data_IF_821101790988
#
_entry.id   IF_821101790988
#
_cell.length_a   1.000
_cell.length_b   1.000
_cell.length_c   1.000
_cell.angle_alpha   90.00
_cell.angle_beta   90.00
_cell.angle_gamma   90.00
#
_symmetry.space_group_name_H-M   'P 1'
#
loop_
_entity.id
_entity.type
_entity.pdbx_description
1 polymer ?
#
# COMPACT_ATOMS: atom_id res chain seq x y z
N UNK A 1 4.70 10.36 -2.58
CA UNK A 1 4.31 9.47 -2.41
C UNK A 1 2.93 9.73 -2.36
N UNK A 2 2.16 10.82 -1.54
CA UNK A 2 0.74 11.03 -2.24
C UNK A 2 0.00 11.05 -3.19
N UNK A 3 0.50 11.55 -4.31
CA UNK A 3 0.54 10.93 -6.15
C UNK A 3 0.09 9.46 -5.98
N UNK A 4 0.64 8.62 -5.67
CA UNK A 4 0.63 7.17 -6.04
C UNK A 4 -0.39 6.17 -5.15
N UNK A 5 -1.03 6.84 -3.90
CA UNK A 5 -1.71 7.06 -3.14
C UNK A 5 -3.07 7.48 -4.01
N UNK A 6 -2.99 8.62 -4.11
CA UNK A 6 -4.05 8.97 -5.51
C UNK A 6 -4.23 8.38 -6.06
N UNK A 7 -3.47 7.97 -7.29
CA UNK A 7 -3.67 6.64 -7.93
C UNK A 7 -4.42 5.72 -7.95
N UNK A 8 -4.19 4.96 -6.92
CA UNK A 8 -4.61 3.63 -6.53
C UNK A 8 -6.42 4.08 -5.88
N UNK A 9 -6.21 5.04 -5.45
CA UNK A 9 -8.08 5.55 -4.73
C UNK A 9 -8.73 6.20 -6.22
N UNK A 10 -7.87 6.77 -7.05
CA UNK A 10 -8.65 7.32 -8.22
C UNK A 10 -9.13 5.88 -8.92
N UNK A 11 -8.60 4.53 -9.29
CA UNK A 11 -8.64 3.39 -9.63
C UNK A 11 -9.61 2.44 -9.18
N UNK A 12 -9.25 2.37 -7.73
CA UNK A 12 -10.08 1.35 -6.88
C UNK A 12 -11.61 1.05 -7.31
N UNK A 13 -12.18 0.37 -7.68
CA UNK A 13 -13.56 -0.61 -8.18
C UNK A 13 -14.11 -0.72 -6.96
N UNK A 14 -13.51 -0.98 -5.56
CA UNK A 14 -14.56 -1.32 -4.38
C UNK A 14 -13.63 -0.18 -3.35
N UNK A 15 -14.91 0.13 -1.87
CA UNK A 15 -14.32 1.19 -1.34
C UNK A 15 -13.28 0.64 -0.37
N UNK A 16 -12.11 0.48 -0.54
CA UNK A 16 -11.22 0.48 0.27
C UNK A 16 -10.82 1.35 1.25
N UNK A 17 -11.79 2.40 1.70
CA UNK A 17 -11.33 3.47 2.79
C UNK A 17 -11.76 2.60 4.22
N UNK A 18 -11.65 1.47 4.55
CA UNK A 18 -11.70 1.43 5.78
C UNK A 18 -10.46 1.04 6.17
N UNK A 19 -10.08 2.02 7.02
CA UNK A 19 -9.44 1.59 8.09
C UNK A 19 -9.37 0.24 8.61
N UNK A 20 -7.63 -0.37 8.76
CA UNK A 20 -8.15 -1.30 9.81
C UNK A 20 -8.32 -0.98 10.90
N UNK A 21 -9.98 -0.74 11.14
CA UNK A 21 -10.62 -0.11 12.58
C UNK A 21 -10.39 -1.44 13.69
N UNK A 22 -9.38 -2.09 13.79
CA UNK A 22 -9.40 -2.66 15.03
C UNK A 22 -8.96 -1.86 16.20
N UNK A 23 -10.25 -1.66 16.58
CA UNK A 23 -10.34 -1.27 18.44
C UNK A 23 -9.01 -2.04 19.00
N UNK A 24 -8.14 -1.47 19.22
CA UNK A 24 -6.59 -2.63 19.79
C UNK A 24 -7.13 -3.41 21.05
N UNK A 25 -7.73 -1.94 21.75
CA UNK A 25 -8.19 -2.57 23.30
C UNK A 25 -9.05 -3.68 23.16
N UNK A 26 -9.77 -3.18 22.83
CA UNK A 26 -10.94 -4.79 21.95
C UNK A 26 -10.34 -5.86 21.77
N UNK A 27 -9.84 -5.51 20.45
CA UNK A 27 -9.09 -6.99 20.39
C UNK A 27 -8.17 -7.56 21.48
N UNK A 28 -7.39 -6.77 22.23
CA UNK A 28 -6.51 -7.24 23.19
C UNK A 28 -7.07 -7.87 24.81
N UNK A 29 -8.55 -7.30 24.78
CA UNK A 29 -9.34 -7.65 26.10
C UNK A 29 -8.87 -6.76 26.63
N UNK A 30 -8.56 -5.30 26.53
CA UNK A 30 -8.24 -4.30 27.57
C UNK A 30 -7.03 -4.53 28.41
N UNK A 31 -5.69 -5.65 27.84
CA UNK A 31 -4.47 -5.62 28.40
C UNK A 31 -3.43 -4.44 28.44
N UNK A 32 -2.42 -4.73 28.70
CA UNK A 32 -1.28 -3.78 27.84
C UNK A 32 -0.84 -4.37 27.48
N UNK A 33 -0.88 -3.33 25.90
CA UNK A 33 0.09 -3.46 24.84
C UNK A 33 0.98 -3.17 24.66
N UNK A 34 1.91 -3.73 24.10
CA UNK A 34 3.55 -3.77 23.60
C UNK A 34 3.28 -3.29 22.06
N UNK A 35 4.01 -2.38 21.88
CA UNK A 35 3.94 -1.51 20.43
C UNK A 35 5.65 -1.45 20.15
N UNK A 36 6.02 -2.40 18.84
CA UNK A 36 7.26 -2.64 18.15
C UNK A 36 7.32 -1.53 16.87
N UNK A 37 7.85 -1.04 16.54
CA UNK A 37 8.48 -0.57 15.15
C UNK A 37 9.71 -1.51 14.78
N UNK A 38 9.31 -1.55 13.66
CA UNK A 38 10.49 -2.22 12.16
C UNK A 38 10.87 -1.10 11.26
N UNK A 39 12.19 -0.77 10.84
CA UNK A 39 12.22 0.38 9.54
C UNK A 39 12.19 -1.04 8.81
N UNK A 40 11.11 -0.75 7.62
CA UNK A 40 11.15 -1.81 6.28
C UNK A 40 11.11 -0.92 4.99
N UNK A 41 12.71 -0.28 5.03
CA UNK A 41 12.44 0.29 3.60
C UNK A 41 12.51 -0.58 2.17
N UNK A 42 11.68 -0.31 0.97
CA UNK A 42 11.69 -1.20 0.24
C UNK A 42 12.25 -0.01 -0.99
N UNK A 43 12.75 -0.83 -1.83
CA UNK A 43 13.53 -0.16 -3.48
C UNK A 43 12.63 -0.66 -4.22
N UNK A 44 12.20 0.11 -5.21
CA UNK A 44 11.36 -0.50 -6.44
C UNK A 44 11.78 0.39 -8.11
N UNK A 45 12.19 -0.81 -8.53
CA UNK A 45 11.63 -0.02 -9.78
C UNK A 45 10.30 -0.24 -10.72
N UNK A 46 10.62 0.04 -11.93
CA UNK A 46 9.42 0.07 -12.65
C UNK A 46 8.43 -1.00 -12.67
N UNK A 47 8.80 -2.22 -13.13
CA UNK A 47 8.60 -3.74 -12.81
C UNK A 47 8.14 -4.33 -11.76
N UNK A 48 9.00 -3.99 -10.26
CA UNK A 48 8.21 -4.63 -9.19
C UNK A 48 7.37 -3.72 -8.99
N UNK A 49 7.48 -2.38 -9.00
CA UNK A 49 6.31 -1.34 -8.53
C UNK A 49 4.70 -1.85 -9.13
N UNK A 50 4.72 -2.13 -10.48
CA UNK A 50 3.78 -2.62 -11.44
C UNK A 50 3.19 -3.70 -11.04
N UNK A 51 3.77 -5.20 -10.54
CA UNK A 51 3.53 -6.14 -10.20
C UNK A 51 2.69 -5.56 -8.45
N UNK A 52 3.40 -4.98 -7.61
CA UNK A 52 2.80 -4.40 -6.36
C UNK A 52 1.27 -3.92 -6.79
N UNK A 53 1.45 -2.87 -7.72
CA UNK A 53 0.24 -2.12 -7.95
C UNK A 53 -1.36 -3.42 -8.53
N UNK A 54 -0.65 -4.31 -9.43
CA UNK A 54 -1.60 -4.95 -9.85
C UNK A 54 -2.22 -6.55 -9.26
N UNK A 55 -1.18 -6.25 -7.78
CA UNK A 55 -1.91 -7.45 -7.16
C UNK A 55 -2.86 -7.28 -6.25
N UNK A 56 -3.00 -5.56 -6.44
CA UNK A 56 -4.27 -5.24 -5.24
C UNK A 56 -5.60 -5.88 -6.08
N UNK A 57 -6.22 -6.26 -5.16
CA UNK A 57 -7.80 -7.23 -5.37
C UNK A 57 -8.72 -6.41 -5.65
N UNK A 58 -8.41 -4.50 -5.50
CA UNK A 58 -9.36 -3.41 -5.88
C UNK A 58 -9.47 -3.07 -7.11
N UNK A 59 -7.73 -2.99 -7.57
CA UNK A 59 -7.83 -2.29 -8.83
C UNK A 59 -8.19 -3.61 -9.79
N UNK A 60 -8.44 -1.84 -11.18
CA UNK A 60 -8.67 -2.53 -12.61
C UNK A 60 -8.00 -4.34 -12.66
N UNK A 61 -8.42 -5.28 -13.52
CA UNK A 61 -8.25 -6.28 -14.22
C UNK A 61 -7.65 -6.05 -14.98
N UNK A 62 -6.73 -7.06 -15.84
CA UNK A 62 -6.55 -6.98 -17.37
C UNK A 62 -7.58 -6.60 -18.39
N UNK A 63 -8.57 -7.57 -18.04
CA UNK A 63 -9.67 -7.39 -19.01
C UNK A 63 -11.04 -6.20 -18.88
N UNK A 64 -10.53 -5.06 -17.68
CA UNK A 64 -11.29 -3.92 -17.62
C UNK A 64 -10.94 -2.93 -18.46
N UNK A 65 -11.62 -2.17 -18.93
CA UNK A 65 -11.23 -0.84 -19.79
C UNK A 65 -10.45 0.11 -19.23
N UNK A 66 -10.45 0.07 -17.98
CA UNK A 66 -9.66 1.11 -16.93
C UNK A 66 -8.30 0.70 -17.09
N UNK A 67 -7.93 -0.20 -16.92
CA UNK A 67 -6.66 -1.19 -16.38
C UNK A 67 -5.81 -0.36 -17.66
N UNK A 68 -6.28 -0.45 -18.54
CA UNK A 68 -4.67 0.75 -19.73
C UNK A 68 -4.61 1.80 -19.58
N UNK A 69 -5.55 2.82 -19.04
CA UNK A 69 -5.41 4.36 -18.46
C UNK A 69 -4.80 4.25 -17.26
N UNK A 70 -5.12 3.47 -16.18
CA UNK A 70 -4.68 3.07 -15.00
C UNK A 70 -3.36 3.05 -15.30
N UNK A 71 -2.70 1.69 -15.77
CA UNK A 71 -1.03 1.65 -16.58
C UNK A 71 -0.10 2.95 -16.66
N UNK A 72 -0.60 3.56 -17.98
CA UNK A 72 -0.16 4.62 -18.52
C UNK A 72 0.23 5.73 -17.59
N UNK A 73 -1.21 6.29 -16.87
CA UNK A 73 -0.61 7.08 -16.13
C UNK A 73 -0.13 6.83 -14.49
N UNK A 74 0.04 5.18 -14.47
CA UNK A 74 1.14 4.63 -13.28
C UNK A 74 2.42 4.98 -13.82
N UNK A 75 2.61 4.62 -15.14
CA UNK A 75 4.16 4.59 -16.00
C UNK A 75 4.39 5.88 -15.95
N UNK A 76 3.54 7.01 -16.27
CA UNK A 76 3.87 8.53 -16.37
C UNK A 76 4.00 8.75 -14.63
N UNK A 77 3.54 8.83 -13.85
CA UNK A 77 3.85 8.38 -12.64
C UNK A 77 5.44 8.15 -11.91
N UNK A 78 5.73 7.09 -12.04
CA UNK A 78 6.76 6.57 -11.92
C UNK A 78 8.23 7.48 -12.71
N UNK A 79 8.34 7.98 -14.25
CA UNK A 79 8.84 8.44 -14.82
C UNK A 79 9.24 9.78 -13.99
N UNK A 80 8.12 10.72 -13.61
CA UNK A 80 8.15 12.04 -13.11
C UNK A 80 9.18 12.08 -11.77
N UNK A 81 9.14 10.75 -11.02
CA UNK A 81 9.56 10.78 -9.40
C UNK A 81 10.57 9.93 -9.22
N UNK A 82 10.91 8.66 -10.70
CA UNK A 82 11.91 8.28 -10.22
C UNK A 82 13.82 8.73 -10.17
N UNK A 83 14.15 8.14 -9.90
CA UNK A 83 16.19 8.71 -9.57
C UNK A 83 16.64 7.23 -10.28
N UNK A 84 17.19 7.97 -10.98
CA UNK A 84 17.89 6.50 -12.09
C UNK A 84 17.25 4.95 -11.86
N UNK A 85 15.85 5.36 -12.22
CA UNK A 85 15.12 4.34 -12.35
C UNK A 85 14.36 4.04 -11.01
N UNK A 86 14.93 4.37 -9.92
CA UNK A 86 14.14 3.64 -8.90
C UNK A 86 13.65 4.59 -7.91
N UNK A 87 13.05 4.22 -7.11
CA UNK A 87 12.03 4.72 -6.00
C UNK A 87 12.08 3.99 -4.56
N UNK A 88 12.45 4.97 -3.54
CA UNK A 88 12.87 4.60 -2.13
C UNK A 88 11.30 4.61 -1.23
N UNK A 89 10.79 3.69 -0.91
CA UNK A 89 9.76 3.57 -0.21
C UNK A 89 9.82 3.45 1.24
N UNK A 90 10.02 4.34 2.18
CA UNK A 90 10.18 4.09 3.77
C UNK A 90 9.04 3.47 4.67
N UNK A 91 8.96 2.47 3.90
CA UNK A 91 7.58 1.42 4.83
C UNK A 91 8.13 1.26 6.39
N UNK A 92 7.43 1.21 7.19
CA UNK A 92 7.84 0.33 8.53
C UNK A 92 6.44 -0.59 8.77
N UNK A 93 7.45 -1.53 9.74
CA UNK A 93 5.97 -2.64 9.96
C UNK A 93 6.33 -2.27 11.65
N UNK A 94 4.58 -2.37 11.81
CA UNK A 94 4.15 -1.94 13.04
C UNK A 94 4.07 -3.04 13.78
N UNK A 95 4.68 -4.01 15.17
CA UNK A 95 4.33 -5.05 15.61
C UNK A 95 3.25 -4.73 17.10
N UNK A 96 2.14 -5.01 17.16
CA UNK A 96 1.41 -5.05 18.17
C UNK A 96 1.21 -6.17 19.06
N UNK A 97 1.55 -6.32 20.79
CA UNK A 97 1.38 -7.58 21.13
C UNK A 97 1.04 -7.56 22.33
N UNK A 98 0.32 -8.39 23.30
CA UNK A 98 0.09 -8.50 24.40
C UNK A 98 0.38 -10.29 25.42
N UNK A 99 0.81 -9.75 26.49
CA UNK A 99 0.25 -11.14 27.35
C UNK A 99 -1.18 -12.11 27.31
N UNK A 100 -0.99 -13.34 26.57
CA UNK A 100 -2.08 -14.18 26.67
C UNK A 100 -1.95 -15.24 27.94
N UNK A 101 -3.34 -15.40 28.61
CA UNK A 101 -2.63 -16.47 29.78
C UNK A 101 -3.01 -17.59 29.10
#
# INVERSE_FOLDING_TARGET
MSNYAELILKYAQEDFSKPLNIDKSYFFDLKPIHQIVFPNPQVFDLERLKGDLVSYSYIPNEGDPKFSSMITEFENLFEKNNNNGLLNFDYETVLYYCKMK
#
